data_IF_818300881826
#
_entry.id   IF_818300881826
#
_cell.length_a   1.000
_cell.length_b   1.000
_cell.length_c   1.000
_cell.angle_alpha   90.00
_cell.angle_beta   90.00
_cell.angle_gamma   90.00
#
_symmetry.space_group_name_H-M   'P 1'
#
loop_
_entity.id
_entity.type
_entity.pdbx_description
1 polymer ?
#
# COMPACT_ATOMS: atom_id res chain seq x y z
N UNK A 1 9.66 -7.97 -15.88
CA UNK A 1 9.41 -6.98 -14.75
C UNK A 1 7.95 -7.09 -13.85
N UNK A 2 6.81 -7.19 -14.31
CA UNK A 2 5.48 -7.49 -14.20
C UNK A 2 5.27 -8.71 -12.92
N UNK A 3 6.04 -9.96 -13.68
CA UNK A 3 6.25 -10.74 -12.70
C UNK A 3 6.44 -10.23 -11.19
N UNK A 4 7.50 -9.74 -11.01
CA UNK A 4 8.83 -9.27 -9.48
C UNK A 4 7.73 -8.49 -8.53
N UNK A 5 6.71 -7.59 -9.48
CA UNK A 5 5.78 -6.24 -9.02
C UNK A 5 4.43 -6.99 -8.49
N UNK A 6 4.32 -7.96 -9.03
CA UNK A 6 3.30 -9.04 -8.70
C UNK A 6 3.68 -9.95 -7.06
N UNK A 7 4.95 -11.21 -7.09
CA UNK A 7 5.09 -11.39 -5.68
C UNK A 7 5.31 -10.34 -4.94
N UNK A 8 6.05 -9.27 -5.07
CA UNK A 8 6.24 -8.22 -3.97
C UNK A 8 4.63 -7.50 -3.48
N UNK A 9 3.66 -7.16 -4.19
CA UNK A 9 2.44 -6.80 -3.43
C UNK A 9 1.80 -8.23 -3.17
N UNK A 10 2.19 -9.10 -3.63
CA UNK A 10 1.17 -10.49 -2.44
C UNK A 10 2.47 -10.81 -0.95
N UNK A 11 3.33 -10.85 -1.32
CA UNK A 11 4.38 -10.10 -0.27
C UNK A 11 4.31 -9.40 1.01
N UNK A 12 3.86 -7.81 0.47
CA UNK A 12 3.79 -6.77 1.17
C UNK A 12 2.19 -7.32 1.78
N UNK A 13 1.76 -7.36 1.56
CA UNK A 13 -0.04 -7.89 1.53
C UNK A 13 -0.24 -8.83 2.16
N UNK A 14 0.48 -9.80 2.26
CA UNK A 14 0.76 -10.28 3.42
C UNK A 14 1.40 -9.94 4.90
N UNK A 15 2.63 -9.37 4.68
CA UNK A 15 3.19 -8.56 6.04
C UNK A 15 2.79 -7.77 6.59
N UNK A 16 1.91 -6.80 5.77
CA UNK A 16 1.56 -6.18 5.98
C UNK A 16 0.23 -5.42 6.20
N UNK A 17 -1.18 -6.12 6.74
CA UNK A 17 -2.19 -6.44 6.66
C UNK A 17 -3.12 -5.08 6.62
N UNK A 18 -2.19 -4.33 7.42
CA UNK A 18 -3.25 -3.02 7.76
C UNK A 18 -2.88 -1.75 7.46
N UNK A 19 -1.59 -1.75 6.90
CA UNK A 19 -0.81 -0.71 5.39
C UNK A 19 -1.65 -1.29 4.55
N UNK A 20 -2.07 -1.89 3.84
CA UNK A 20 -2.48 -2.27 2.66
C UNK A 20 -4.07 -1.66 2.56
N UNK A 21 -4.95 -2.18 3.87
CA UNK A 21 -6.54 -1.84 4.49
C UNK A 21 -6.25 -0.33 4.38
N UNK A 22 -5.54 0.50 4.46
CA UNK A 22 -5.19 1.38 4.18
C UNK A 22 -4.97 2.27 2.93
N UNK A 23 -4.22 1.20 2.60
CA UNK A 23 -3.44 1.67 0.88
C UNK A 23 -4.97 1.39 -0.11
N UNK A 24 -5.80 0.39 0.66
CA UNK A 24 -6.95 0.13 -0.37
C UNK A 24 -8.08 1.65 -0.20
N UNK A 25 -8.52 2.27 0.80
CA UNK A 25 -9.01 3.16 0.95
C UNK A 25 -8.65 4.48 -0.06
N UNK A 26 -6.94 4.55 0.29
CA UNK A 26 -6.58 5.52 -0.67
C UNK A 26 -6.60 5.86 -2.43
N UNK A 27 -6.55 3.81 -2.52
CA UNK A 27 -6.89 3.92 -3.86
C UNK A 27 -8.72 3.81 -4.55
N UNK A 28 -9.18 3.66 -4.04
CA UNK A 28 -10.73 3.89 -3.87
C UNK A 28 -10.69 5.50 -4.06
N UNK A 29 -10.24 6.63 -3.35
CA UNK A 29 -10.48 7.56 -2.84
C UNK A 29 -9.96 8.37 -4.58
N UNK A 30 -8.79 7.67 -4.74
CA UNK A 30 -7.75 8.45 -5.98
C UNK A 30 -8.45 7.99 -7.43
N UNK A 31 -9.40 7.01 -7.54
CA UNK A 31 -9.97 6.58 -8.43
C UNK A 31 -11.00 7.12 -8.58
N UNK A 32 -12.15 7.27 -7.52
CA UNK A 32 -12.88 8.37 -7.54
C UNK A 32 -12.91 10.00 -7.97
N UNK A 33 -11.94 10.03 -7.45
CA UNK A 33 -11.39 11.65 -7.74
C UNK A 33 -10.67 12.27 -9.30
N UNK A 34 -9.57 10.78 -9.27
CA UNK A 34 -8.99 11.08 -10.63
C UNK A 34 -9.12 10.41 -11.59
N UNK A 35 -10.22 9.12 -11.52
CA UNK A 35 -11.26 8.99 -12.86
C UNK A 35 -9.74 7.67 -13.48
N UNK A 36 -8.44 7.35 -12.98
CA UNK A 36 -7.59 6.67 -13.20
C UNK A 36 -7.27 5.53 -11.94
N UNK A 37 -6.81 4.59 -12.34
CA UNK A 37 -6.34 2.93 -11.82
C UNK A 37 -4.76 3.65 -11.09
N UNK A 38 -4.62 3.52 -9.67
CA UNK A 38 -3.72 3.10 -9.14
C UNK A 38 -3.06 2.20 -9.87
N UNK A 39 -1.62 2.09 -10.26
CA UNK A 39 -0.75 1.22 -10.33
C UNK A 39 -0.18 0.39 -9.09
N UNK A 40 -0.56 -1.32 -9.50
CA UNK A 40 -0.12 -2.40 -8.38
C UNK A 40 1.49 -1.91 -7.83
N UNK A 41 2.80 -1.71 -8.30
CA UNK A 41 3.66 -0.80 -7.83
C UNK A 41 3.72 -0.04 -6.92
N UNK A 42 2.69 1.34 -7.11
CA UNK A 42 2.91 2.30 -6.57
C UNK A 42 2.13 2.01 -5.10
N UNK A 43 0.80 0.98 -5.19
CA UNK A 43 0.01 0.58 -3.67
C UNK A 43 0.78 0.00 -2.77
N UNK A 44 1.95 -1.31 -3.62
CA UNK A 44 2.80 -1.54 -2.67
C UNK A 44 4.02 -0.66 -1.99
N UNK A 45 4.94 0.34 -2.85
CA UNK A 45 5.23 1.52 -2.19
C UNK A 45 4.36 1.97 -1.44
N UNK A 46 3.33 2.72 -1.63
CA UNK A 46 2.80 3.46 -0.45
C UNK A 46 2.82 2.42 1.16
N UNK A 47 2.28 1.14 0.55
CA UNK A 47 2.01 0.28 1.97
C UNK A 47 3.48 0.24 2.82
N UNK A 48 4.51 0.22 2.21
CA UNK A 48 5.77 0.38 2.52
C UNK A 48 5.74 1.51 3.83
N UNK A 49 5.72 2.25 2.91
CA UNK A 49 5.73 3.63 3.23
C UNK A 49 4.59 3.71 4.77
N UNK A 50 3.69 3.30 4.75
CA UNK A 50 2.03 4.08 5.56
C UNK A 50 2.94 2.70 6.94
N UNK A 51 3.21 1.78 6.79
CA UNK A 51 3.55 0.79 7.56
C UNK A 51 4.93 1.00 8.38
N UNK A 52 5.93 1.56 7.70
CA UNK A 52 7.05 2.37 8.27
C UNK A 52 6.51 3.57 9.36
N UNK A 53 5.17 4.60 9.24
CA UNK A 53 4.42 5.53 9.88
C UNK A 53 3.76 4.75 11.18
N UNK A 54 3.42 4.01 10.78
CA UNK A 54 2.42 3.10 11.95
C UNK A 54 3.55 2.56 13.17
N UNK A 55 4.53 2.11 12.22
CA UNK A 55 5.25 1.43 13.16
C UNK A 55 6.47 2.74 14.17
N UNK A 56 6.82 3.82 13.43
CA UNK A 56 7.50 4.57 14.19
C UNK A 56 6.08 5.57 15.40
N UNK A 57 5.11 5.79 14.81
CA UNK A 57 3.69 5.93 15.59
C UNK A 57 3.40 4.70 16.88
N UNK A 58 3.34 3.81 16.78
CA UNK A 58 3.52 2.50 17.98
C UNK A 58 4.85 2.97 18.75
N UNK A 59 6.46 3.01 18.57
CA UNK A 59 7.14 3.24 19.24
C UNK A 59 7.63 4.92 20.01
N UNK A 60 6.11 5.47 19.89
CA UNK A 60 5.84 7.08 20.46
C UNK A 60 5.19 6.90 20.85
N UNK A 61 4.35 6.10 21.38
CA UNK A 61 2.93 6.00 22.08
C UNK A 61 3.70 5.55 24.04
#
# INVERSE_FOLDING_TARGET
MEEKDEELFEQISTLYPEAMNIVFKIKEYMQEVHHKPVPKDELTYLAVHINRQLKYSELNK
#
